data_IF_633152880377
#
_entry.id   IF_633152880377
#
_cell.length_a   1.000
_cell.length_b   1.000
_cell.length_c   1.000
_cell.angle_alpha   90.00
_cell.angle_beta   90.00
_cell.angle_gamma   90.00
#
_symmetry.space_group_name_H-M   'P 1'
#
loop_
_entity.id
_entity.type
_entity.pdbx_description
1 polymer ?
#
# COMPACT_ATOMS: atom_id res chain seq x y z
N UNK A 1 -18.11 -7.59 -3.31
CA UNK A 1 -17.68 -7.21 -4.53
C UNK A 1 -15.96 -5.58 -3.77
N UNK A 2 -15.53 -5.16 -4.83
CA UNK A 2 -14.97 -4.26 -4.55
C UNK A 2 -15.60 -3.29 -5.92
N UNK A 3 -15.53 -1.93 -5.63
CA UNK A 3 -16.33 -0.90 -6.14
C UNK A 3 -15.31 0.44 -6.85
N UNK A 4 -15.53 0.71 -7.47
CA UNK A 4 -14.94 2.15 -8.13
C UNK A 4 -15.41 3.12 -7.12
N UNK A 5 -14.91 4.15 -6.46
CA UNK A 5 -15.81 5.06 -5.81
C UNK A 5 -14.72 5.95 -5.11
N UNK A 6 -15.55 7.07 -4.92
CA UNK A 6 -14.43 8.31 -4.19
C UNK A 6 -13.88 7.90 -2.84
N UNK A 7 -13.03 8.00 -2.33
CA UNK A 7 -11.83 7.61 -0.77
C UNK A 7 -11.71 6.43 -1.24
N UNK A 8 -11.56 5.45 -2.21
CA UNK A 8 -11.34 4.44 -2.55
C UNK A 8 -9.86 4.26 -2.83
N UNK A 9 -8.83 3.58 -2.02
CA UNK A 9 -7.47 3.12 -1.52
C UNK A 9 -7.39 2.07 -2.55
N UNK A 10 -5.77 2.50 -3.60
CA UNK A 10 -5.51 1.41 -4.47
C UNK A 10 -3.97 1.58 -4.02
N UNK A 11 -3.77 0.45 -4.50
CA UNK A 11 -2.01 0.16 -4.97
C UNK A 11 -1.25 -0.09 -6.47
N UNK A 12 -0.30 0.53 -7.13
CA UNK A 12 -0.04 0.49 -8.25
C UNK A 12 0.05 -1.69 -8.53
N UNK A 13 -0.36 -2.06 -9.64
CA UNK A 13 -0.47 -3.43 -10.14
C UNK A 13 0.29 -4.10 -10.35
N UNK A 14 2.06 -3.20 -10.38
CA UNK A 14 3.03 -4.28 -10.50
C UNK A 14 3.55 -4.05 -8.73
N UNK A 15 4.10 -5.44 -8.35
CA UNK A 15 4.43 -5.93 -7.32
C UNK A 15 5.16 -5.56 -5.66
N UNK A 16 6.19 -4.46 -7.18
CA UNK A 16 7.56 -3.95 -6.28
C UNK A 16 7.12 -2.67 -5.99
N UNK A 17 5.87 -2.23 -6.31
CA UNK A 17 5.25 -0.56 -6.05
C UNK A 17 4.23 -0.41 -5.00
N UNK A 18 3.59 -1.77 -4.58
CA UNK A 18 2.20 -1.99 -3.82
C UNK A 18 2.94 -1.46 -2.66
N UNK A 19 3.99 -0.76 -2.66
CA UNK A 19 4.28 0.26 -0.93
C UNK A 19 3.66 1.37 -1.13
N UNK A 20 3.82 2.28 -2.51
CA UNK A 20 2.94 3.13 -2.48
C UNK A 20 1.54 3.23 -2.60
N UNK A 21 0.63 3.84 -1.77
CA UNK A 21 -0.87 3.64 -1.59
C UNK A 21 -1.23 5.20 -2.63
N UNK A 22 -2.19 5.01 -3.42
CA UNK A 22 -2.85 6.14 -3.39
C UNK A 22 -4.46 6.22 -3.21
N UNK A 23 -5.34 7.30 -3.36
CA UNK A 23 -6.86 7.69 -3.07
C UNK A 23 -7.33 7.91 -4.48
N UNK A 24 -8.54 7.13 -5.14
CA UNK A 24 -9.22 7.74 -5.91
C UNK A 24 -10.27 9.02 -5.35
N UNK A 25 -10.06 10.60 -5.79
CA UNK A 25 -9.87 11.57 -5.68
C UNK A 25 -11.57 12.31 -6.98
N UNK A 26 -11.57 11.31 -8.15
CA UNK A 26 -12.46 11.96 -8.91
C UNK A 26 -12.49 10.40 -10.10
N UNK A 27 -14.00 10.31 -11.14
CA UNK A 27 -14.00 9.79 -12.10
C UNK A 27 -14.15 10.52 -13.18
N UNK A 28 -13.25 10.19 -14.08
CA UNK A 28 -13.84 10.96 -14.96
C UNK A 28 -14.56 9.68 -16.15
N UNK A 29 -14.30 9.03 -16.47
CA UNK A 29 -15.05 7.79 -17.14
C UNK A 29 -15.33 6.08 -16.66
N UNK A 30 -15.31 5.53 -17.45
CA UNK A 30 -15.11 4.09 -17.29
C UNK A 30 -13.92 3.56 -17.33
N UNK A 31 -13.16 4.15 -17.91
CA UNK A 31 -11.30 3.50 -17.82
C UNK A 31 -10.58 4.17 -16.92
N UNK A 32 -10.61 5.65 -17.11
CA UNK A 32 -9.91 6.34 -16.30
C UNK A 32 -10.36 7.51 -14.77
N UNK A 33 -9.53 7.23 -13.67
CA UNK A 33 -9.84 8.17 -12.11
C UNK A 33 -8.40 9.06 -12.36
N UNK A 34 -8.89 9.89 -11.04
CA UNK A 34 -7.87 10.82 -10.65
C UNK A 34 -7.78 10.05 -9.61
N UNK A 35 -6.63 9.78 -9.25
CA UNK A 35 -5.23 9.66 -8.13
C UNK A 35 -5.02 10.61 -7.60
N UNK A 36 -4.95 10.69 -5.75
CA UNK A 36 -3.91 11.27 -5.06
C UNK A 36 -2.65 10.46 -4.30
N UNK A 37 -1.67 11.05 -4.99
CA UNK A 37 -0.54 9.95 -4.72
C UNK A 37 0.03 10.76 -3.50
N UNK A 38 0.71 9.43 -3.19
CA UNK A 38 1.47 10.26 -1.06
C UNK A 38 2.32 11.21 -1.48
N UNK A 39 2.97 11.91 -2.44
CA UNK A 39 3.94 12.60 -2.70
C UNK A 39 2.73 14.28 -2.94
N UNK A 40 1.51 13.84 -2.79
CA UNK A 40 0.83 15.31 -2.59
C UNK A 40 0.15 15.34 -4.27
N UNK A 41 1.02 14.77 -5.32
CA UNK A 41 0.40 14.77 -6.68
C UNK A 41 -1.20 14.10 -7.04
N UNK A 42 -1.74 15.27 -7.95
CA UNK A 42 -2.93 14.11 -8.50
C UNK A 42 -2.36 13.68 -10.06
N UNK A 43 -3.01 12.65 -10.45
CA UNK A 43 -2.34 11.13 -11.46
C UNK A 43 -3.71 11.27 -11.88
N UNK A 44 -3.99 11.64 -13.32
CA UNK A 44 -4.92 10.79 -13.96
C UNK A 44 -4.42 9.08 -14.41
N UNK A 45 -5.32 8.26 -13.90
CA UNK A 45 -4.79 6.74 -14.20
C UNK A 45 -5.23 5.96 -14.56
N UNK A 46 -5.53 5.00 -16.01
CA UNK A 46 -6.37 4.33 -15.72
C UNK A 46 -6.77 2.88 -15.04
N UNK A 47 -7.78 2.40 -14.91
CA UNK A 47 -8.52 1.62 -14.23
C UNK A 47 -7.67 0.26 -14.28
N UNK A 48 -6.97 -0.03 -14.95
CA UNK A 48 -6.28 -1.40 -15.28
C UNK A 48 -4.71 -1.24 -14.34
N UNK A 49 -3.89 -0.10 -14.43
CA UNK A 49 -3.33 0.63 -14.10
C UNK A 49 -2.85 -0.31 -11.73
N UNK A 50 -4.25 -0.35 -11.61
CA UNK A 50 -4.02 -0.47 -10.23
C UNK A 50 -5.09 -1.54 -9.66
N UNK A 51 -5.04 -1.68 -8.02
CA UNK A 51 -5.97 -3.08 -8.22
C UNK A 51 -6.33 -2.16 -6.61
N UNK A 52 -7.41 -2.49 -6.26
CA UNK A 52 -9.14 -1.76 -5.21
C UNK A 52 -8.32 -2.70 -3.93
N UNK A 53 -8.04 -2.12 -2.74
CA UNK A 53 -7.77 -1.82 -1.44
C UNK A 53 -9.48 -1.60 -0.93
N UNK A 54 -9.59 -2.70 -0.12
CA UNK A 54 -11.05 -2.97 1.20
C UNK A 54 -11.22 -1.72 2.06
N UNK A 55 -10.20 -0.80 1.80
CA UNK A 55 -10.07 0.37 2.53
C UNK A 55 -11.22 1.77 1.76
N UNK A 56 -11.76 2.22 2.63
CA UNK A 56 -12.30 3.92 1.73
C UNK A 56 -12.63 4.81 3.04
N UNK A 57 -12.03 5.85 2.40
CA UNK A 57 -12.45 6.90 3.73
C UNK A 57 -12.99 7.95 2.90
N UNK A 58 -14.07 8.32 3.87
CA UNK A 58 -14.69 9.34 3.82
C UNK A 58 -13.71 10.98 3.15
N UNK A 59 -13.44 11.36 2.01
CA UNK A 59 -12.41 12.51 1.63
C UNK A 59 -13.60 14.20 1.17
N UNK A 60 -14.44 13.70 1.47
CA UNK A 60 -15.76 15.15 1.03
C UNK A 60 -15.41 16.30 2.25
N UNK A 61 -14.87 17.37 1.32
CA UNK A 61 -14.25 18.61 2.12
C UNK A 61 -12.97 18.18 2.75
N UNK A 62 -12.25 17.41 2.76
CA UNK A 62 -11.36 17.36 3.31
C UNK A 62 -10.16 18.13 2.72
N UNK A 63 -8.99 18.62 2.82
CA UNK A 63 -8.18 19.15 2.19
C UNK A 63 -6.83 18.34 1.61
N UNK A 64 -5.98 18.45 0.75
CA UNK A 64 -5.57 17.66 -0.34
C UNK A 64 -4.04 17.12 0.99
N UNK A 65 -3.90 18.00 2.03
CA UNK A 65 -3.13 17.56 3.04
C UNK A 65 -3.18 15.86 3.79
N UNK A 66 -4.71 16.48 4.61
CA UNK A 66 -5.57 15.64 4.76
C UNK A 66 -5.77 14.44 4.33
N UNK A 67 -5.75 14.59 2.78
CA UNK A 67 -6.13 13.16 2.18
C UNK A 67 -5.01 12.51 2.16
N UNK A 68 -3.55 13.25 1.95
CA UNK A 68 -2.27 12.51 2.06
C UNK A 68 -1.96 11.47 3.10
N UNK A 69 -2.03 12.58 4.43
CA UNK A 69 -2.34 11.49 5.38
C UNK A 69 -2.87 10.45 5.79
N UNK A 70 -3.64 9.91 5.27
CA UNK A 70 -4.71 8.86 5.29
C UNK A 70 -3.70 7.69 4.74
N UNK A 71 -3.35 8.11 3.38
CA UNK A 71 -2.09 7.08 2.68
C UNK A 71 -0.49 7.32 2.85
N UNK A 72 0.22 7.66 4.12
CA UNK A 72 0.95 7.69 4.37
C UNK A 72 1.78 6.16 4.76
N UNK A 73 2.55 5.71 4.10
CA UNK A 73 3.08 4.22 4.87
C UNK A 73 3.69 4.56 6.11
N UNK A 74 2.86 3.97 7.06
CA UNK A 74 3.10 3.39 8.99
C UNK A 74 4.28 3.00 8.59
N UNK A 75 4.79 2.18 7.88
CA UNK A 75 6.38 1.63 8.08
C UNK A 75 6.89 1.19 7.00
N UNK A 76 8.10 2.76 7.29
CA UNK A 76 9.43 3.01 6.79
C UNK A 76 9.86 1.82 6.44
N UNK A 77 10.07 0.47 5.49
CA UNK A 77 10.89 -0.46 5.54
C UNK A 77 12.05 -0.20 5.81
N UNK A 78 13.06 -0.68 7.04
CA UNK A 78 13.96 -0.22 7.58
C UNK A 78 14.87 -0.84 6.56
N UNK A 79 15.65 -0.05 6.05
CA UNK A 79 16.99 -0.35 5.26
C UNK A 79 17.89 -1.64 5.76
N UNK A 80 17.60 -3.22 5.94
CA UNK A 80 18.53 -3.73 6.55
C UNK A 80 20.18 -4.19 5.55
N UNK A 81 20.73 -3.69 6.83
CA UNK A 81 22.24 -4.10 6.93
C UNK A 81 22.63 -5.49 6.78
N UNK A 82 23.85 -6.20 5.89
CA UNK A 82 24.35 -7.29 5.95
C UNK A 82 24.30 -8.16 7.68
N UNK A 83 24.42 -7.51 8.64
CA UNK A 83 24.49 -7.66 10.02
C UNK A 83 22.95 -8.17 10.53
N UNK A 84 22.24 -7.32 10.03
CA UNK A 84 21.14 -7.28 10.51
C UNK A 84 19.94 -8.82 9.95
N UNK A 85 20.76 -8.96 8.45
CA UNK A 85 20.06 -10.00 7.73
C UNK A 85 20.80 -11.28 8.37
N UNK A 86 21.95 -10.78 8.46
CA UNK A 86 22.57 -12.17 9.84
C UNK A 86 21.53 -12.39 11.15
N UNK A 87 21.81 -11.68 11.54
CA UNK A 87 20.75 -11.93 13.03
C UNK A 87 18.99 -12.26 13.12
N UNK A 88 18.59 -11.87 11.75
CA UNK A 88 17.23 -12.41 11.19
C UNK A 88 17.46 -13.94 10.79
N UNK A 89 18.26 -14.16 10.22
CA UNK A 89 18.54 -15.65 9.68
C UNK A 89 18.83 -16.44 10.86
N UNK A 90 19.27 -16.13 11.82
CA UNK A 90 20.05 -17.02 13.24
C UNK A 90 18.56 -16.80 14.07
N UNK A 91 17.92 -16.15 13.85
CA UNK A 91 16.81 -16.00 14.73
C UNK A 91 15.58 -16.89 14.27
N UNK A 92 15.58 -17.36 12.59
CA UNK A 92 14.72 -18.05 12.05
C UNK A 92 15.56 -19.42 12.14
N UNK A 93 16.87 -19.61 11.71
CA UNK A 93 17.13 -21.31 12.26
C UNK A 93 16.85 -21.70 13.70
N UNK A 94 16.98 -20.78 14.52
CA UNK A 94 16.48 -21.00 16.29
C UNK A 94 15.03 -21.58 16.02
N UNK A 95 14.10 -20.63 15.38
CA UNK A 95 12.37 -20.81 15.80
C UNK A 95 12.35 -22.22 15.01
N UNK A 96 13.05 -22.50 13.74
CA UNK A 96 12.76 -24.01 12.88
C UNK A 96 13.65 -25.21 13.81
N UNK A 97 14.81 -25.07 14.66
CA UNK A 97 15.07 -25.84 14.96
C UNK A 97 14.24 -26.53 16.18
N UNK A 98 13.09 -25.68 16.88
CA UNK A 98 12.49 -25.59 18.08
C UNK A 98 11.21 -26.25 17.65
N UNK A 99 10.85 -25.72 16.14
CA UNK A 99 9.57 -26.26 15.88
C UNK A 99 9.76 -27.77 15.53
N UNK A 100 11.07 -28.20 14.66
CA UNK A 100 11.68 -29.07 14.51
C UNK A 100 11.23 -30.37 15.70
N UNK A 101 11.86 -29.77 16.68
CA UNK A 101 11.84 -30.76 18.06
C UNK A 101 10.59 -31.00 18.46
N UNK A 102 9.57 -30.18 18.29
CA UNK A 102 8.66 -30.18 18.57
C UNK A 102 7.47 -30.96 17.69
N UNK A 103 7.95 -31.73 16.97
CA UNK A 103 7.34 -32.56 16.11
C UNK A 103 6.36 -31.81 14.92
N UNK A 104 6.38 -30.32 14.72
CA UNK A 104 5.64 -29.43 13.68
C UNK A 104 6.38 -29.36 12.21
#
# INVERSE_FOLDING_TARGET
MKFIELGRTVFPITKTERNMKAIIIGIIDSTFVVLKKSNGENEVAPISSFILLDEVHDIKGLTSERIVELIQPKDQKKKSNDFERFKEKLKEDVKNSILKEKGL
#
